data_IF_782248427136
#
_entry.id   IF_782248427136
#
_cell.length_a   1.000
_cell.length_b   1.000
_cell.length_c   1.000
_cell.angle_alpha   90.00
_cell.angle_beta   90.00
_cell.angle_gamma   90.00
#
_symmetry.space_group_name_H-M   'P 1'
#
loop_
_entity.id
_entity.type
_entity.pdbx_description
1 polymer ?
#
# COMPACT_ATOMS: atom_id res chain seq x y z
N UNK A 1 -17.54 -26.98 6.13
CA UNK A 1 -16.37 -26.20 7.45
C UNK A 1 -15.96 -27.57 8.98
N UNK A 2 -14.37 -27.25 8.84
CA UNK A 2 -14.32 -28.25 9.97
C UNK A 2 -15.08 -27.33 11.32
N UNK A 3 -15.24 -29.30 11.86
CA UNK A 3 -16.20 -28.74 12.84
C UNK A 3 -15.26 -28.90 14.57
N UNK A 4 -14.39 -29.62 14.71
CA UNK A 4 -13.29 -29.83 15.54
C UNK A 4 -12.05 -29.56 14.79
N UNK A 5 -11.66 -28.90 15.45
CA UNK A 5 -9.83 -28.97 14.96
C UNK A 5 -9.06 -28.96 16.37
N UNK A 6 -7.47 -29.94 15.86
CA UNK A 6 -6.52 -30.17 17.09
C UNK A 6 -6.28 -28.66 17.42
N UNK A 7 -5.70 -28.79 18.55
CA UNK A 7 -4.59 -27.72 19.38
C UNK A 7 -3.41 -28.86 19.59
N UNK A 8 -2.00 -28.36 19.29
CA UNK A 8 -1.07 -28.72 19.53
C UNK A 8 0.02 -27.92 20.33
N UNK A 9 -0.60 -26.56 20.80
CA UNK A 9 0.18 -25.72 21.48
C UNK A 9 0.03 -26.41 23.08
N UNK A 10 1.33 -26.83 23.39
CA UNK A 10 1.19 -26.93 25.09
C UNK A 10 0.17 -26.19 25.87
N UNK A 11 0.78 -25.02 25.68
CA UNK A 11 0.27 -23.90 26.59
C UNK A 11 -1.41 -24.01 26.76
N UNK A 12 -1.71 -23.63 28.18
CA UNK A 12 -3.41 -23.69 28.05
C UNK A 12 -3.45 -22.44 28.04
N UNK A 13 -3.43 -21.79 27.56
CA UNK A 13 -3.32 -20.49 27.23
C UNK A 13 -2.28 -19.57 25.99
N UNK A 14 -2.02 -18.22 26.19
CA UNK A 14 -1.76 -17.13 24.83
C UNK A 14 -0.02 -17.36 26.00
N UNK A 15 1.26 -17.40 24.92
CA UNK A 15 1.98 -17.11 25.29
C UNK A 15 2.77 -15.72 25.91
N UNK A 16 3.01 -15.46 27.23
CA UNK A 16 3.25 -14.16 27.16
C UNK A 16 4.86 -13.78 27.48
N UNK A 17 5.13 -13.66 25.86
CA UNK A 17 7.02 -13.09 25.61
C UNK A 17 6.75 -11.06 25.40
N UNK A 18 7.79 -11.44 26.80
CA UNK A 18 7.90 -10.08 26.69
C UNK A 18 9.64 -9.15 25.85
N UNK A 19 9.88 -8.41 25.37
CA UNK A 19 10.56 -8.18 24.60
C UNK A 19 11.44 -7.16 25.32
N UNK A 20 12.49 -7.28 25.81
CA UNK A 20 13.29 -6.22 26.53
C UNK A 20 13.80 -4.54 25.17
N UNK A 21 13.34 -3.76 25.51
CA UNK A 21 13.83 -2.16 24.69
C UNK A 21 14.64 -1.84 25.16
N UNK A 22 15.49 -1.60 24.71
CA UNK A 22 16.53 -0.72 25.04
C UNK A 22 17.33 0.18 23.88
N UNK A 23 16.90 1.29 23.39
CA UNK A 23 16.92 2.35 22.64
C UNK A 23 18.80 2.44 21.73
N UNK A 24 19.83 1.85 23.11
CA UNK A 24 21.04 2.19 22.88
C UNK A 24 21.79 0.89 21.93
N UNK A 25 20.67 -0.42 22.20
CA UNK A 25 20.95 -1.66 21.90
C UNK A 25 21.05 -2.22 20.45
N UNK A 26 20.91 -1.04 19.33
CA UNK A 26 21.01 -1.47 18.26
C UNK A 26 21.91 -0.56 17.39
N UNK A 27 23.35 -0.37 17.38
CA UNK A 27 24.27 0.35 17.01
C UNK A 27 25.65 -0.64 16.76
N UNK A 28 25.37 -2.11 17.55
CA UNK A 28 26.66 -2.88 17.25
C UNK A 28 26.07 -3.74 15.93
N UNK A 29 26.37 -4.62 15.19
CA UNK A 29 26.55 -5.26 14.09
C UNK A 29 26.69 -6.78 14.64
N UNK A 30 25.73 -7.31 14.40
CA UNK A 30 25.64 -8.57 14.79
C UNK A 30 26.18 -9.67 14.40
N UNK A 31 26.99 -10.36 14.96
CA UNK A 31 28.16 -11.95 14.26
C UNK A 31 27.19 -12.75 13.18
N UNK A 32 25.90 -12.61 13.41
CA UNK A 32 25.20 -13.33 12.28
C UNK A 32 23.51 -12.40 12.11
N UNK A 33 24.08 -11.68 11.14
CA UNK A 33 22.61 -10.80 10.72
C UNK A 33 21.54 -11.57 10.34
N UNK A 34 20.42 -11.40 10.10
CA UNK A 34 19.34 -11.52 9.87
C UNK A 34 19.08 -11.43 8.55
N UNK A 35 18.82 -12.24 7.26
CA UNK A 35 18.44 -11.34 5.83
C UNK A 35 16.74 -11.54 5.93
N UNK A 36 16.50 -10.58 5.32
CA UNK A 36 15.34 -10.23 5.34
C UNK A 36 14.31 -10.76 4.02
N UNK A 37 13.32 -11.13 3.98
CA UNK A 37 12.52 -11.10 2.55
C UNK A 37 11.52 -10.03 3.03
N UNK A 38 11.10 -9.43 1.90
CA UNK A 38 10.05 -8.34 1.93
C UNK A 38 9.17 -8.35 0.86
N UNK A 39 8.16 -8.87 1.10
CA UNK A 39 6.56 -9.20 0.86
C UNK A 39 5.87 -7.64 0.39
N UNK A 40 6.16 -6.70 -1.38
CA UNK A 40 5.73 -6.00 -1.24
C UNK A 40 4.24 -6.28 -1.89
N UNK A 41 3.23 -5.72 -1.19
CA UNK A 41 1.44 -6.29 -1.90
C UNK A 41 1.18 -4.66 -1.84
N UNK A 42 1.15 -4.35 -3.44
CA UNK A 42 0.77 -3.22 -4.42
C UNK A 42 0.05 -3.13 -5.14
N UNK A 43 -0.62 -1.71 -5.40
CA UNK A 43 -1.77 -1.29 -6.18
C UNK A 43 -1.85 -0.12 -6.52
N UNK A 44 -2.92 0.64 -7.00
CA UNK A 44 -2.69 1.69 -7.63
C UNK A 44 -1.76 2.52 -8.46
N UNK A 45 -1.99 3.62 -8.61
CA UNK A 45 -1.00 4.90 -9.16
C UNK A 45 0.15 5.45 -8.92
N UNK A 46 0.56 4.93 -7.23
CA UNK A 46 1.88 6.00 -6.65
C UNK A 46 3.12 5.05 -6.87
N UNK A 47 3.82 4.95 -8.14
CA UNK A 47 4.47 4.24 -8.50
C UNK A 47 6.00 4.92 -7.97
N UNK A 48 6.10 5.95 -7.95
CA UNK A 48 6.99 7.05 -7.37
C UNK A 48 7.16 6.82 -5.83
N UNK A 49 6.38 6.96 -4.77
CA UNK A 49 6.19 6.85 -3.53
C UNK A 49 6.60 5.39 -3.05
N UNK A 50 6.38 4.36 -4.14
CA UNK A 50 6.83 3.07 -3.85
C UNK A 50 7.82 2.77 -4.19
N UNK A 51 8.84 3.77 -5.06
CA UNK A 51 10.22 3.69 -5.48
C UNK A 51 11.00 4.47 -4.35
N UNK A 52 10.09 5.59 -3.67
CA UNK A 52 11.03 6.06 -2.73
C UNK A 52 10.49 5.37 -1.47
N UNK A 53 9.54 4.52 -0.99
CA UNK A 53 9.48 3.48 -0.04
C UNK A 53 10.49 2.06 -0.15
N UNK A 54 10.82 1.69 -1.31
CA UNK A 54 11.94 0.92 -1.60
C UNK A 54 13.38 1.07 -1.58
N UNK A 55 13.84 2.47 -2.01
CA UNK A 55 15.02 3.41 -1.54
C UNK A 55 14.99 3.12 -0.27
N UNK A 56 14.34 3.67 1.19
CA UNK A 56 14.45 3.45 1.99
C UNK A 56 14.65 2.25 2.67
N UNK A 57 14.07 1.22 2.81
CA UNK A 57 14.19 -0.29 3.07
C UNK A 57 15.49 -0.95 1.83
N UNK A 58 15.93 -0.21 0.68
CA UNK A 58 16.54 -1.38 0.23
C UNK A 58 18.13 -1.31 0.58
N UNK A 59 18.66 -3.18 0.95
CA UNK A 59 20.11 -3.23 1.01
C UNK A 59 20.57 -4.50 0.37
N UNK A 60 21.55 -4.79 -0.41
CA UNK A 60 21.81 -5.74 -0.75
C UNK A 60 21.87 -7.18 -0.40
N UNK A 61 22.08 -7.10 1.11
CA UNK A 61 21.63 -8.68 2.09
C UNK A 61 19.93 -8.98 1.83
N UNK A 62 19.27 -8.31 1.61
CA UNK A 62 17.99 -8.36 1.65
C UNK A 62 17.02 -9.10 0.49
N UNK A 63 16.31 -9.12 0.47
CA UNK A 63 15.20 -9.74 -1.03
C UNK A 63 13.86 -9.05 -0.88
N UNK A 64 13.34 -8.80 -2.26
CA UNK A 64 12.23 -8.13 -2.43
C UNK A 64 11.03 -8.90 -3.35
N UNK A 65 10.16 -9.40 -2.87
CA UNK A 65 9.18 -10.18 -4.07
C UNK A 65 8.15 -9.56 -3.69
N UNK A 66 7.66 -9.12 -5.31
CA UNK A 66 6.85 -7.93 -5.01
C UNK A 66 5.53 -8.29 -6.12
N UNK A 67 4.18 -8.55 -5.01
CA UNK A 67 2.99 -8.59 -5.91
C UNK A 67 2.43 -7.40 -6.15
N UNK A 68 1.90 -7.28 -7.41
CA UNK A 68 1.33 -6.02 -8.09
C UNK A 68 -0.13 -6.29 -8.18
N UNK A 69 -1.69 -6.03 -7.52
CA UNK A 69 -2.52 -6.30 -8.12
C UNK A 69 -2.92 -6.56 -9.72
N UNK A 70 -3.49 -7.47 -9.97
CA UNK A 70 -3.86 -7.95 -11.33
C UNK A 70 -4.54 -6.51 -12.27
N UNK A 71 -5.43 -5.57 -11.36
CA UNK A 71 -5.70 -4.44 -12.11
C UNK A 71 -5.03 -3.24 -12.15
N UNK A 72 -3.73 -3.23 -11.62
CA UNK A 72 -3.00 -2.65 -12.02
C UNK A 72 -1.55 -2.00 -12.57
N UNK A 73 -2.00 -2.61 -14.33
CA UNK A 73 -1.42 -2.96 -15.13
C UNK A 73 0.22 -1.86 -15.45
N UNK A 74 0.04 -0.43 -14.84
CA UNK A 74 0.78 0.70 -15.03
C UNK A 74 1.73 0.00 -13.82
N UNK A 75 1.38 0.27 -12.92
CA UNK A 75 2.14 0.03 -11.77
C UNK A 75 3.07 -1.36 -11.92
N UNK A 76 2.74 -2.05 -12.68
CA UNK A 76 3.43 -3.32 -12.86
C UNK A 76 4.62 -3.34 -14.00
N UNK A 77 4.14 -2.59 -14.78
CA UNK A 77 5.26 -2.13 -15.91
C UNK A 77 6.38 -1.43 -15.49
N UNK A 78 6.09 -0.81 -14.22
CA UNK A 78 6.98 0.53 -12.97
C UNK A 78 7.64 -0.85 -12.67
N UNK A 79 7.00 -1.74 -11.54
CA UNK A 79 7.62 -3.04 -10.90
C UNK A 79 8.43 -3.47 -11.16
N UNK A 80 8.05 -4.14 -12.81
CA UNK A 80 9.16 -4.74 -13.76
C UNK A 80 10.29 -4.16 -13.77
N UNK A 81 10.22 -3.01 -14.46
CA UNK A 81 11.21 -2.16 -14.91
C UNK A 81 12.32 -1.79 -13.78
N UNK A 82 11.97 -1.52 -12.34
CA UNK A 82 12.82 -1.70 -11.12
C UNK A 82 12.88 -2.91 -10.86
N UNK A 83 12.30 -4.23 -10.72
CA UNK A 83 13.21 -5.30 -10.63
C UNK A 83 14.04 -5.55 -11.20
N UNK A 84 14.08 -5.48 -12.49
CA UNK A 84 15.20 -5.71 -13.83
C UNK A 84 16.60 -5.04 -13.21
N UNK A 85 16.57 -4.42 -12.32
CA UNK A 85 17.91 -3.34 -12.12
C UNK A 85 18.98 -3.85 -10.94
N UNK A 86 17.90 -4.70 -10.05
CA UNK A 86 18.59 -6.00 -9.17
C UNK A 86 18.87 -7.28 -9.07
N UNK A 87 19.59 -7.62 -8.39
CA UNK A 87 19.35 -9.58 -8.39
C UNK A 87 18.57 -9.86 -7.51
N UNK A 88 18.51 -9.03 -6.42
CA UNK A 88 17.60 -9.57 -5.37
C UNK A 88 16.49 -9.09 -5.14
N UNK A 89 15.70 -8.76 -6.45
CA UNK A 89 14.28 -7.73 -6.45
C UNK A 89 13.95 -9.31 -7.66
N UNK A 90 12.20 -9.48 -7.42
CA UNK A 90 11.87 -10.89 -7.88
C UNK A 90 10.62 -9.85 -8.26
N UNK A 91 9.96 -10.13 -9.43
CA UNK A 91 8.24 -9.60 -8.84
C UNK A 91 7.08 -11.25 -9.10
N UNK A 92 6.35 -10.66 -8.64
CA UNK A 92 5.26 -12.87 -8.74
C UNK A 92 4.96 -12.76 -10.75
N UNK A 93 5.00 -14.23 -11.05
CA UNK A 93 4.54 -14.43 -12.55
C UNK A 93 3.43 -14.49 -12.00
N UNK A 94 2.22 -14.72 -10.96
CA UNK A 94 1.19 -14.63 -10.89
C UNK A 94 0.46 -13.58 -9.88
N UNK A 95 -0.73 -12.96 -10.53
CA UNK A 95 -1.06 -11.37 -9.73
C UNK A 95 -2.77 -12.04 -9.76
N UNK A 96 -3.24 -11.69 -8.81
CA UNK A 96 -4.45 -11.81 -8.22
C UNK A 96 -4.92 -10.57 -7.84
N UNK A 97 -6.25 -10.33 -8.06
CA UNK A 97 -7.17 -9.39 -7.73
C UNK A 97 -7.46 -9.10 -6.10
N UNK A 98 -6.69 -8.61 -5.47
CA UNK A 98 -6.52 -8.78 -4.13
C UNK A 98 -7.69 -7.20 -3.32
N UNK A 99 -8.68 -7.48 -3.50
CA UNK A 99 -9.79 -6.39 -3.01
C UNK A 99 -9.57 -6.34 -1.65
N UNK A 100 -10.28 -5.24 -1.37
CA UNK A 100 -10.59 -4.93 0.25
C UNK A 100 -11.02 -5.78 0.96
N UNK A 101 -10.81 -6.78 2.20
CA UNK A 101 -11.08 -7.94 2.61
C UNK A 101 -11.29 -9.10 2.32
N UNK A 102 -10.71 -9.32 0.85
CA UNK A 102 -11.08 -10.84 -0.01
C UNK A 102 -10.06 -11.77 0.62
N UNK A 103 -10.34 -12.84 0.31
CA UNK A 103 -10.28 -13.88 0.63
C UNK A 103 -8.80 -14.57 -0.27
N UNK A 104 -8.42 -13.54 -1.31
CA UNK A 104 -7.53 -13.57 -2.53
C UNK A 104 -6.54 -13.18 -1.80
N UNK A 105 -6.17 -12.43 -0.76
CA UNK A 105 -4.81 -11.78 0.06
C UNK A 105 -4.18 -13.20 0.96
N UNK A 106 -5.25 -13.77 1.62
CA UNK A 106 -4.31 -14.67 2.26
C UNK A 106 -4.33 -15.78 1.70
N UNK A 107 -4.42 -15.50 -0.11
CA UNK A 107 -4.26 -17.12 -0.86
C UNK A 107 -2.68 -16.46 -1.28
N UNK A 108 -2.77 -15.26 -1.99
CA UNK A 108 -1.85 -14.40 -1.79
C UNK A 108 -0.55 -14.63 -0.83
N UNK A 109 -0.48 -13.96 -0.01
CA UNK A 109 0.50 -14.52 0.84
C UNK A 109 1.16 -15.88 1.16
N UNK A 110 0.18 -17.02 0.99
CA UNK A 110 0.48 -18.53 1.27
C UNK A 110 0.91 -19.05 -0.01
N UNK A 111 1.11 -18.39 -0.85
CA UNK A 111 1.39 -18.43 -2.46
C UNK A 111 3.15 -17.82 -2.63
N UNK A 112 2.64 -16.98 -2.10
CA UNK A 112 4.42 -15.71 -1.61
C UNK A 112 5.32 -16.79 -0.63
N UNK A 113 4.92 -17.45 0.21
CA UNK A 113 5.72 -17.74 1.13
C UNK A 113 6.23 -19.35 0.63
N UNK A 114 5.23 -19.74 0.16
CA UNK A 114 5.82 -21.25 -0.69
C UNK A 114 6.75 -21.11 -1.91
N UNK A 115 6.72 -19.77 -2.25
CA UNK A 115 7.57 -19.98 -3.92
C UNK A 115 8.72 -18.67 -2.93
N UNK A 116 9.20 -18.07 -1.96
CA UNK A 116 10.27 -17.06 -1.34
C UNK A 116 10.55 -19.26 -0.64
N UNK A 117 10.02 -20.32 -0.38
CA UNK A 117 10.70 -21.58 0.28
C UNK A 117 11.10 -22.20 -0.91
N UNK A 118 10.86 -22.10 -2.20
CA UNK A 118 11.44 -22.74 -3.32
C UNK A 118 12.44 -21.87 -3.89
N UNK A 119 12.58 -20.71 -3.70
CA UNK A 119 14.29 -20.09 -3.98
C UNK A 119 14.94 -20.15 -3.30
N UNK A 120 15.75 -21.30 -3.49
CA UNK A 120 16.82 -21.58 -2.99
C UNK A 120 17.97 -20.94 -3.25
N UNK A 121 18.13 -20.21 -3.75
CA UNK A 121 19.42 -19.36 -4.26
C UNK A 121 18.74 -17.76 -3.22
N UNK A 122 17.60 -18.23 -2.36
CA UNK A 122 17.46 -16.51 -1.23
C UNK A 122 17.47 -17.21 -0.11
N UNK A 123 18.72 -17.36 0.36
CA UNK A 123 18.49 -17.56 2.36
C UNK A 123 18.04 -16.46 2.89
N UNK A 124 16.73 -16.17 3.28
CA UNK A 124 15.89 -15.58 4.61
C UNK A 124 15.77 -15.63 5.29
N UNK A 125 15.59 -15.10 7.00
CA UNK A 125 15.71 -15.76 7.96
C UNK A 125 13.74 -15.10 8.17
N UNK A 126 13.36 -13.60 7.92
CA UNK A 126 12.31 -13.00 7.87
C UNK A 126 11.07 -12.73 7.21
N UNK A 127 10.15 -13.38 6.84
CA UNK A 127 9.33 -13.00 6.07
C UNK A 127 8.25 -11.24 7.06
N UNK A 128 8.27 -10.29 5.65
CA UNK A 128 7.87 -9.52 6.57
C UNK A 128 7.16 -8.41 5.51
N UNK A 129 5.73 -8.32 5.42
CA UNK A 129 5.16 -7.33 4.29
C UNK A 129 4.78 -6.45 4.41
N UNK A 130 4.88 -5.61 3.10
CA UNK A 130 4.27 -3.77 3.42
C UNK A 130 3.29 -3.78 2.44
N UNK A 131 2.56 -2.40 2.59
CA UNK A 131 2.05 -1.82 1.01
C UNK A 131 2.67 -0.52 0.80
N UNK A 132 2.49 -0.22 -0.26
CA UNK A 132 2.96 1.03 -0.87
C UNK A 132 2.78 1.79 0.33
N UNK A 133 1.92 2.35 1.14
CA UNK A 133 1.43 2.92 1.81
C UNK A 133 2.03 3.01 3.58
N UNK A 134 3.18 1.62 3.41
CA UNK A 134 4.28 1.59 4.67
C UNK A 134 5.33 2.70 4.17
N UNK A 135 5.90 2.96 5.46
CA UNK A 135 7.39 3.81 5.41
C UNK A 135 8.05 3.39 6.78
N UNK A 136 9.54 3.02 6.30
CA UNK A 136 10.20 2.78 7.84
C UNK A 136 10.55 4.21 8.52
N UNK A 137 10.14 3.39 10.00
CA UNK A 137 10.43 4.78 10.84
C UNK A 137 11.99 4.73 11.58
N UNK A 138 12.41 3.44 11.21
CA UNK A 138 13.81 3.22 12.11
C UNK A 138 14.72 2.66 10.90
N UNK A 139 16.06 2.49 11.02
CA UNK A 139 17.45 2.52 9.86
C UNK A 139 17.08 1.43 9.61
N UNK A 140 17.99 0.63 8.72
CA UNK A 140 17.78 -0.95 8.41
C UNK A 140 18.61 -1.67 9.55
N UNK A 141 19.74 -1.13 10.13
CA UNK A 141 20.57 -1.62 11.07
C UNK A 141 20.13 -1.51 12.15
N UNK A 142 19.10 -0.92 12.40
CA UNK A 142 18.37 -1.06 13.94
C UNK A 142 17.29 -2.07 13.75
N UNK A 143 16.44 -2.31 12.64
CA UNK A 143 15.76 -3.55 12.48
C UNK A 143 16.38 -4.84 12.20
N UNK A 144 17.94 -4.88 11.94
CA UNK A 144 18.47 -6.10 11.56
C UNK A 144 19.03 -6.31 12.88
N UNK A 145 19.47 -5.65 13.42
CA UNK A 145 20.38 -5.48 15.23
C UNK A 145 18.85 -6.28 16.03
N UNK A 146 17.94 -5.81 16.34
CA UNK A 146 16.96 -6.37 16.71
C UNK A 146 16.20 -7.74 16.58
N UNK A 147 15.98 -7.79 15.19
CA UNK A 147 15.29 -9.17 14.55
C UNK A 147 16.60 -10.01 14.46
N UNK A 148 17.92 -9.58 14.68
CA UNK A 148 18.85 -10.98 14.74
C UNK A 148 18.74 -11.32 16.52
N UNK A 149 18.76 -10.38 17.51
CA UNK A 149 18.69 -10.92 18.78
C UNK A 149 17.02 -11.66 18.88
N UNK A 150 15.80 -11.80 18.55
CA UNK A 150 15.14 -11.87 18.83
C UNK A 150 14.32 -12.98 17.27
N UNK A 151 15.34 -13.37 16.72
CA UNK A 151 15.49 -14.31 15.65
C UNK A 151 14.34 -15.96 15.27
N UNK A 152 13.96 -16.48 16.45
CA UNK A 152 13.30 -17.43 17.02
C UNK A 152 11.66 -17.02 17.22
N UNK A 153 11.59 -15.58 17.22
CA UNK A 153 10.14 -14.80 17.04
C UNK A 153 9.36 -14.65 16.51
N UNK A 154 7.91 -14.34 16.73
CA UNK A 154 6.70 -14.35 15.41
C UNK A 154 6.34 -12.96 15.99
N UNK A 155 5.99 -11.89 15.36
CA UNK A 155 5.70 -10.58 15.15
C UNK A 155 4.48 -10.53 14.88
N UNK A 156 3.14 -10.72 15.88
CA UNK A 156 1.52 -10.19 15.21
C UNK A 156 1.19 -9.73 16.26
N UNK A 157 0.02 -8.63 16.16
CA UNK A 157 -0.73 -7.82 16.91
C UNK A 157 -2.04 -8.66 17.46
N UNK A 158 -2.05 -9.21 18.26
CA UNK A 158 -3.46 -9.09 18.63
C UNK A 158 -4.60 -7.90 18.94
N UNK A 159 -6.17 -8.07 18.88
CA UNK A 159 -7.05 -6.93 18.94
C UNK A 159 -7.37 -6.35 20.63
N UNK A 160 -6.49 -7.28 21.58
CA UNK A 160 -6.21 -7.19 22.69
C UNK A 160 -7.66 -6.63 23.58
N UNK A 161 -8.62 -7.01 23.18
CA UNK A 161 -10.15 -6.87 23.60
C UNK A 161 -10.91 -8.54 24.19
N UNK A 162 -12.27 -8.23 24.33
CA UNK A 162 -13.21 -9.04 24.48
C UNK A 162 -13.64 -9.80 22.93
N UNK A 163 -13.03 -11.07 22.75
CA UNK A 163 -13.15 -11.85 22.03
C UNK A 163 -14.12 -12.50 21.16
N UNK A 164 -15.36 -12.55 21.84
CA UNK A 164 -16.84 -13.00 21.25
C UNK A 164 -17.18 -11.83 20.57
N UNK A 165 -16.40 -10.85 20.89
CA UNK A 165 -17.08 -8.92 20.29
C UNK A 165 -16.12 -9.42 18.95
N UNK A 166 -14.87 -9.27 19.16
CA UNK A 166 -13.96 -9.17 18.16
C UNK A 166 -14.05 -10.57 16.47
N UNK A 167 -14.65 -11.64 17.14
CA UNK A 167 -15.21 -12.86 16.51
C UNK A 167 -16.19 -12.50 15.48
N UNK A 168 -17.21 -11.74 16.15
CA UNK A 168 -18.77 -11.01 15.75
C UNK A 168 -18.53 -9.78 14.39
N UNK A 169 -17.76 -8.82 15.11
CA UNK A 169 -17.07 -8.24 14.45
C UNK A 169 -16.69 -8.08 13.19
N UNK A 170 -15.49 -8.89 13.34
CA UNK A 170 -14.96 -9.63 11.56
C UNK A 170 -15.70 -10.38 11.03
N UNK A 171 -16.72 -11.04 11.60
CA UNK A 171 -17.80 -11.66 10.86
C UNK A 171 -17.13 -12.82 10.40
N UNK A 172 -16.16 -13.89 11.22
CA UNK A 172 -15.37 -15.06 11.47
C UNK A 172 -16.56 -15.91 11.66
N UNK A 173 -17.83 -15.56 12.35
CA UNK A 173 -19.17 -16.79 12.10
C UNK A 173 -19.85 -16.45 11.44
N UNK A 174 -19.22 -15.49 9.74
CA UNK A 174 -20.06 -15.63 8.38
C UNK A 174 -19.59 -16.65 7.47
N UNK A 175 -19.80 -17.41 6.91
CA UNK A 175 -19.35 -17.51 5.33
C UNK A 175 -19.32 -16.43 4.53
N UNK A 176 -17.99 -16.16 3.83
CA UNK A 176 -17.83 -15.39 2.39
C UNK A 176 -17.45 -16.34 1.42
N UNK A 177 -17.78 -15.62 0.37
CA UNK A 177 -17.19 -16.41 -1.10
C UNK A 177 -16.65 -15.21 -1.96
N UNK A 178 -15.18 -14.89 -1.90
CA UNK A 178 -14.93 -14.34 -3.07
C UNK A 178 -15.19 -14.60 -4.43
N UNK A 179 -16.09 -13.89 -5.25
CA UNK A 179 -16.40 -14.22 -6.37
C UNK A 179 -16.51 -12.98 -7.41
N UNK A 180 -16.17 -12.82 -8.81
CA UNK A 180 -16.27 -11.40 -9.15
C UNK A 180 -16.27 -9.87 -9.01
N UNK A 181 -14.80 -10.36 -8.50
CA UNK A 181 -13.87 -8.61 -7.24
C UNK A 181 -14.74 -8.78 -6.16
N UNK A 182 -15.84 -9.32 -5.40
CA UNK A 182 -16.74 -9.00 -4.71
C UNK A 182 -16.86 -9.82 -3.98
N UNK A 183 -17.04 -10.08 -2.41
CA UNK A 183 -17.05 -10.70 -0.82
C UNK A 183 -18.06 -11.03 -0.88
N UNK A 184 -18.75 -11.81 -1.37
CA UNK A 184 -20.46 -12.31 -1.06
C UNK A 184 -20.76 -12.86 0.56
N UNK A 185 -21.64 -12.09 1.03
CA UNK A 185 -21.83 -13.26 2.34
C UNK A 185 -22.88 -13.90 2.28
N UNK A 186 -22.35 -15.67 2.42
CA UNK A 186 -23.64 -16.37 2.07
C UNK A 186 -24.49 -17.29 2.90
N UNK A 187 -24.08 -16.78 4.33
CA UNK A 187 -24.81 -16.95 5.68
C UNK A 187 -23.82 -16.95 7.06
N UNK A 188 -24.93 -17.81 8.00
CA UNK A 188 -23.35 -17.99 8.86
C UNK A 188 -23.06 -19.60 8.88
N UNK A 189 -22.04 -19.61 9.80
CA UNK A 189 -20.88 -21.06 10.30
C UNK A 189 -20.82 -20.80 11.53
N UNK A 190 -20.47 -21.88 12.45
CA UNK A 190 -19.49 -22.30 13.31
C UNK A 190 -18.52 -21.70 13.81
N UNK A 191 -17.95 -21.31 14.69
CA UNK A 191 -16.40 -21.69 15.08
C UNK A 191 -15.98 -23.08 15.27
N UNK A 192 -14.70 -23.26 14.74
CA UNK A 192 -14.52 -24.73 14.98
C UNK A 192 -14.26 -24.97 16.46
N UNK A 193 -14.86 -25.97 17.28
CA UNK A 193 -14.06 -26.48 18.77
C UNK A 193 -12.89 -27.06 18.93
N UNK A 194 -12.32 -26.81 19.86
CA UNK A 194 -10.59 -27.06 20.52
C UNK A 194 -9.47 -26.15 20.09
N UNK A 195 -10.18 -25.05 19.15
CA UNK A 195 -9.02 -24.22 19.08
C UNK A 195 -9.09 -22.77 19.43
N UNK A 196 -8.03 -22.26 19.79
CA UNK A 196 -8.75 -20.41 20.37
C UNK A 196 -8.31 -19.96 19.10
N UNK A 197 -9.90 -18.89 18.96
CA UNK A 197 -9.46 -18.00 17.61
C UNK A 197 -9.01 -16.72 18.15
N UNK A 198 -8.21 -16.35 17.18
CA UNK A 198 -7.56 -14.65 17.89
C UNK A 198 -7.31 -13.99 16.63
N UNK A 199 -7.24 -12.53 16.37
CA UNK A 199 -6.50 -11.69 15.73
C UNK A 199 -6.54 -10.62 15.86
N UNK A 200 -6.08 -9.81 15.10
CA UNK A 200 -6.29 -8.73 14.91
C UNK A 200 -5.68 -7.53 13.60
N UNK A 201 -4.31 -7.44 13.51
CA UNK A 201 -3.52 -6.78 12.66
C UNK A 201 -3.24 -8.05 11.25
N UNK A 202 -3.10 -7.57 9.99
CA UNK A 202 -2.99 -8.54 8.93
C UNK A 202 -1.33 -7.76 8.50
N UNK A 203 -0.91 -6.97 9.46
CA UNK A 203 0.85 -6.80 9.03
C UNK A 203 1.68 -6.73 9.95
N UNK A 204 2.78 -7.90 9.64
CA UNK A 204 3.21 -8.49 10.72
C UNK A 204 4.95 -9.17 10.20
N UNK A 205 5.49 -9.89 10.96
CA UNK A 205 6.89 -10.26 10.89
C UNK A 205 7.08 -11.74 11.38
N UNK A 206 6.83 -12.52 10.23
CA UNK A 206 7.21 -13.96 10.77
C UNK A 206 8.98 -14.85 10.37
N UNK A 207 9.56 -15.49 11.54
CA UNK A 207 10.34 -16.33 11.20
C UNK A 207 10.06 -17.50 10.41
N UNK A 208 11.16 -18.10 9.46
CA UNK A 208 11.16 -18.62 8.22
C UNK A 208 10.32 -20.43 8.95
N UNK A 209 11.26 -20.57 10.06
CA UNK A 209 10.56 -21.72 10.73
C UNK A 209 8.73 -21.71 10.99
N UNK A 210 8.57 -20.90 11.09
CA UNK A 210 7.02 -20.61 11.45
C UNK A 210 6.13 -20.94 9.91
N UNK A 211 6.91 -20.24 8.76
CA UNK A 211 6.22 -20.04 7.36
C UNK A 211 6.75 -21.26 6.76
N UNK A 212 7.47 -22.01 7.29
CA UNK A 212 7.72 -23.62 6.71
C UNK A 212 6.45 -24.44 7.19
N UNK A 213 6.21 -24.31 8.56
CA UNK A 213 5.39 -24.80 9.17
C UNK A 213 4.28 -24.65 8.68
N UNK A 214 3.47 -23.03 8.39
CA UNK A 214 2.11 -23.01 7.87
C UNK A 214 1.85 -23.66 6.20
N UNK A 215 3.21 -23.44 5.77
CA UNK A 215 3.05 -24.29 4.32
C UNK A 215 3.35 -25.56 3.95
N UNK A 216 4.01 -26.13 4.72
CA UNK A 216 4.62 -27.66 4.48
C UNK A 216 3.70 -28.72 5.83
N UNK A 217 2.96 -27.94 6.85
CA UNK A 217 2.41 -28.89 7.76
C UNK A 217 1.17 -29.53 6.80
N UNK A 218 0.78 -30.79 6.84
CA UNK A 218 -0.71 -31.55 6.53
C UNK A 218 -0.95 -32.61 8.03
N UNK A 219 -0.89 -31.17 8.83
CA UNK A 219 -1.30 -31.54 10.12
C UNK A 219 -3.08 -31.02 10.49
N UNK A 220 -3.88 -31.76 11.36
CA UNK A 220 -5.19 -31.32 11.05
C UNK A 220 -5.42 -29.60 11.17
N UNK A 221 -4.67 -28.63 12.14
CA UNK A 221 -4.96 -27.71 12.30
C UNK A 221 -4.61 -27.06 11.18
N UNK A 222 -3.60 -27.08 10.40
CA UNK A 222 -2.88 -26.22 9.27
C UNK A 222 -3.75 -26.50 8.26
N UNK A 223 -4.69 -27.48 7.94
CA UNK A 223 -5.34 -28.20 6.50
C UNK A 223 -6.59 -27.80 6.81
N UNK A 224 -7.37 -27.45 8.34
CA UNK A 224 -8.33 -27.44 8.48
C UNK A 224 -8.33 -25.82 8.68
N UNK A 225 -7.40 -25.22 8.75
CA UNK A 225 -7.11 -23.31 9.34
C UNK A 225 -7.22 -23.13 7.68
N UNK A 226 -6.75 -23.59 6.78
CA UNK A 226 -6.45 -23.63 5.44
C UNK A 226 -7.64 -22.97 4.66
N UNK A 227 -8.68 -24.39 4.93
CA UNK A 227 -10.41 -24.95 4.25
C UNK A 227 -10.96 -23.50 4.73
N UNK A 228 -10.72 -23.38 6.12
CA UNK A 228 -11.56 -22.45 6.74
C UNK A 228 -11.92 -21.16 6.92
N UNK A 229 -10.18 -20.29 6.24
CA UNK A 229 -9.98 -19.06 5.89
C UNK A 229 -10.32 -18.92 4.17
N UNK A 230 -10.18 -19.80 3.18
CA UNK A 230 -10.95 -19.51 1.99
C UNK A 230 -12.06 -18.63 1.69
N UNK A 231 -12.88 -19.04 2.95
CA UNK A 231 -14.08 -18.63 2.64
C UNK A 231 -14.42 -17.47 3.88
N UNK A 232 -12.99 -16.60 4.20
CA UNK A 232 -13.72 -16.09 5.48
C UNK A 232 -13.02 -14.50 4.80
N UNK A 233 -14.10 -13.60 5.45
CA UNK A 233 -13.46 -11.79 5.61
C UNK A 233 -12.53 -11.51 5.81
N UNK A 234 -11.47 -10.85 5.66
CA UNK A 234 -10.55 -10.45 5.75
C UNK A 234 -9.35 -11.60 6.74
N UNK A 235 -9.37 -12.93 5.97
CA UNK A 235 -8.89 -13.86 6.60
C UNK A 235 -7.68 -13.55 7.11
N UNK A 236 -6.56 -12.70 6.36
CA UNK A 236 -5.08 -12.61 6.69
C UNK A 236 -4.72 -11.87 8.59
N UNK A 237 -6.41 -11.13 8.95
CA UNK A 237 -6.17 -10.60 10.16
C UNK A 237 -6.39 -11.49 11.28
N UNK A 238 -6.88 -12.84 11.11
CA UNK A 238 -6.57 -13.51 12.10
C UNK A 238 -5.84 -15.65 11.88
N UNK A 239 -5.54 -15.63 10.10
CA UNK A 239 -5.36 -16.92 10.01
C UNK A 239 -3.89 -17.13 10.98
N UNK A 240 -2.74 -16.18 11.23
CA UNK A 240 -1.42 -16.07 11.26
C UNK A 240 -1.41 -16.65 12.47
N UNK A 241 -2.39 -15.78 13.35
CA UNK A 241 -2.81 -15.70 15.14
C UNK A 241 -3.44 -17.44 15.07
N UNK A 242 -4.08 -17.47 14.71
CA UNK A 242 -5.06 -18.89 15.59
C UNK A 242 -4.05 -20.13 14.94
N UNK A 243 -3.24 -19.98 14.06
CA UNK A 243 -2.62 -20.99 13.76
C UNK A 243 -1.06 -20.99 14.54
N UNK A 244 -0.78 -19.99 14.81
CA UNK A 244 0.60 -18.91 15.55
C UNK A 244 -0.12 -20.06 17.34
N UNK A 245 -1.13 -19.64 17.35
CA UNK A 245 -1.53 -19.83 18.82
C UNK A 245 -2.06 -21.05 19.01
N UNK A 246 -2.55 -22.23 17.92
CA UNK A 246 -2.75 -23.51 17.82
C UNK A 246 -1.70 -24.42 17.71
N UNK A 247 -0.61 -23.68 17.59
CA UNK A 247 0.68 -24.43 16.73
C UNK A 247 1.58 -25.04 18.02
N UNK A 248 2.95 -26.09 17.44
CA UNK A 248 4.21 -26.30 18.70
C UNK A 248 4.97 -25.02 18.17
N UNK A 249 4.36 -23.87 17.96
CA UNK A 249 5.14 -22.80 17.74
C UNK A 249 4.48 -21.83 18.56
N UNK A 250 3.49 -21.93 19.29
CA UNK A 250 2.62 -20.68 19.83
C UNK A 250 3.69 -19.74 20.85
N UNK A 251 4.95 -20.36 21.46
CA UNK A 251 5.31 -20.19 22.83
C UNK A 251 6.60 -18.65 21.87
N UNK A 252 6.39 -18.82 20.48
CA UNK A 252 7.23 -17.66 20.01
C UNK A 252 6.66 -16.45 19.72
N UNK A 253 5.22 -16.41 19.69
CA UNK A 253 4.26 -15.23 19.14
C UNK A 253 4.87 -13.54 20.27
N UNK A 254 4.99 -13.31 20.17
CA UNK A 254 4.89 -11.36 20.98
C UNK A 254 4.45 -10.67 20.18
N UNK A 255 3.29 -10.39 21.20
CA UNK A 255 2.07 -9.52 20.95
C UNK A 255 2.65 -8.09 20.76
N UNK A 256 3.17 -8.40 19.97
CA UNK A 256 3.62 -6.67 19.15
C UNK A 256 4.17 -6.80 17.49
N UNK A 257 3.46 -6.49 16.94
CA UNK A 257 4.05 -6.52 14.90
C UNK A 257 4.75 -5.40 14.57
N UNK A 258 5.79 -4.60 15.53
CA UNK A 258 6.20 -3.76 15.22
C UNK A 258 5.89 -2.54 14.32
N UNK A 259 4.39 -2.52 14.69
CA UNK A 259 3.52 -1.61 13.55
C UNK A 259 3.21 -0.07 14.59
N UNK A 260 3.28 1.26 14.01
CA UNK A 260 2.42 2.13 13.90
C UNK A 260 1.16 2.53 12.82
N UNK A 261 0.10 2.08 13.40
CA UNK A 261 -1.13 1.71 12.42
C UNK A 261 -1.94 3.51 13.02
N UNK A 262 -2.28 4.09 11.91
CA UNK A 262 -2.52 5.48 12.70
C UNK A 262 -4.25 5.06 12.50
N UNK A 263 -4.96 4.54 13.46
CA UNK A 263 -6.45 4.65 13.44
C UNK A 263 -6.97 5.79 13.51
N UNK A 264 -8.04 6.30 13.51
CA UNK A 264 -8.71 7.55 13.95
C UNK A 264 -10.75 7.13 13.17
N UNK A 265 -11.09 6.29 13.96
CA UNK A 265 -11.84 5.62 14.06
C UNK A 265 -13.33 6.55 13.09
N UNK A 266 -13.42 7.33 14.03
CA UNK A 266 -14.27 8.42 13.74
C UNK A 266 -13.90 9.25 12.25
N UNK A 267 -13.21 8.88 11.51
CA UNK A 267 -13.06 9.49 10.31
C UNK A 267 -12.39 7.79 9.80
N UNK A 268 -12.06 6.95 9.77
CA UNK A 268 -11.69 5.73 8.91
C UNK A 268 -13.31 4.92 8.70
N UNK A 269 -14.12 4.97 9.71
CA UNK A 269 -14.97 3.64 9.72
C UNK A 269 -15.97 4.65 9.29
N UNK A 270 -16.46 4.45 8.10
CA UNK A 270 -17.18 5.01 7.38
C UNK A 270 -18.16 4.14 6.10
N UNK A 271 -17.89 2.59 6.23
CA UNK A 271 -18.26 1.87 5.85
C UNK A 271 -17.97 1.81 4.64
N UNK A 272 -17.16 2.63 3.59
CA UNK A 272 -17.28 3.10 2.45
C UNK A 272 -16.80 1.99 1.68
N UNK A 273 -16.60 0.61 1.79
CA UNK A 273 -15.79 -0.50 1.01
C UNK A 273 -17.50 -1.40 0.93
N UNK A 274 -19.32 -0.77 1.37
CA UNK A 274 -20.05 -1.92 0.70
C UNK A 274 -20.15 -2.29 -0.34
N UNK A 275 -19.65 -1.61 -1.58
CA UNK A 275 -19.68 -2.07 -3.51
C UNK A 275 -18.83 -3.14 -3.34
N UNK A 276 -17.45 -3.67 -2.69
CA UNK A 276 -16.60 -4.59 -2.96
C UNK A 276 -16.71 -5.44 -1.83
N UNK A 277 -17.53 -5.46 -0.74
CA UNK A 277 -17.69 -6.34 0.35
C UNK A 277 -19.50 -6.36 1.20
N UNK A 278 -19.98 -7.55 1.18
CA UNK A 278 -21.33 -7.44 2.04
C UNK A 278 -20.93 -7.33 3.72
N UNK A 279 -20.17 -6.70 3.99
CA UNK A 279 -19.59 -6.04 5.44
C UNK A 279 -19.64 -4.55 5.51
N UNK A 280 -19.67 -3.80 6.99
CA UNK A 280 -18.85 -2.54 7.36
C UNK A 280 -17.21 -2.52 7.46
N UNK A 281 -16.56 -1.89 6.77
CA UNK A 281 -15.05 -1.93 7.03
C UNK A 281 -14.57 -0.68 7.51
N UNK A 282 -13.38 -0.30 8.17
CA UNK A 282 -12.70 0.58 8.61
C UNK A 282 -11.05 0.51 8.19
N UNK A 283 -10.61 2.01 7.52
CA UNK A 283 -9.21 1.68 7.37
C UNK A 283 -8.38 3.12 8.32
N UNK A 284 -7.48 2.80 8.40
CA UNK A 284 -6.43 3.73 9.09
C UNK A 284 -6.20 5.33 8.26
N UNK A 285 -6.08 6.37 8.86
CA UNK A 285 -5.69 7.65 8.32
C UNK A 285 -4.32 7.69 8.29
N UNK A 286 -4.19 8.46 6.73
CA UNK A 286 -3.07 8.69 6.12
C UNK A 286 -2.50 9.73 7.00
N UNK A 287 -1.15 9.69 7.85
CA UNK A 287 -0.25 10.86 8.31
C UNK A 287 -0.02 12.29 8.47
N UNK A 288 0.38 13.24 8.87
CA UNK A 288 0.56 14.29 8.89
C UNK A 288 1.60 15.24 9.48
N UNK A 289 1.87 16.61 9.59
CA UNK A 289 3.52 16.70 10.17
C UNK A 289 3.19 16.79 11.27
N UNK A 290 1.60 17.37 12.06
CA UNK A 290 1.99 17.10 13.60
C UNK A 290 1.93 16.14 14.18
N UNK A 291 1.73 14.86 13.55
CA UNK A 291 2.31 13.33 13.97
C UNK A 291 3.33 12.78 14.16
N UNK A 292 4.76 13.58 13.61
CA UNK A 292 5.72 13.51 13.55
C UNK A 292 6.08 12.83 14.91
N UNK A 293 6.07 13.44 16.02
CA UNK A 293 6.99 13.11 17.33
C UNK A 293 6.12 11.38 17.65
N UNK A 294 5.23 10.98 17.25
CA UNK A 294 4.80 9.64 17.22
C UNK A 294 5.50 8.84 17.04
N UNK A 295 6.71 9.39 15.88
CA UNK A 295 7.36 8.30 15.28
C UNK A 295 8.60 8.20 16.42
N UNK A 296 8.75 8.99 17.32
CA UNK A 296 10.23 8.82 18.11
C UNK A 296 9.66 8.39 19.49
N UNK A 297 8.87 8.09 19.54
CA UNK A 297 8.01 6.77 20.97
C UNK A 297 9.04 5.33 21.11
N UNK A 298 9.49 5.88 22.20
CA UNK A 298 9.98 4.68 22.96
C UNK A 298 9.43 3.40 23.57
N UNK A 299 8.21 3.62 24.11
CA UNK A 299 7.00 2.90 24.84
C UNK A 299 7.12 1.65 24.43
N UNK A 300 7.44 0.85 23.33
CA UNK A 300 7.36 -0.50 22.27
C UNK A 300 8.24 0.19 21.08
N UNK A 301 8.98 -1.10 21.12
CA UNK A 301 10.01 -1.80 19.58
C UNK A 301 8.75 -1.37 18.24
N UNK A 302 9.26 -0.34 17.66
CA UNK A 302 8.27 -0.05 16.17
C UNK A 302 9.42 0.27 14.92
N UNK A 303 9.41 -0.13 14.13
CA UNK A 303 10.19 0.06 12.86
C UNK A 303 9.26 0.24 11.68
N UNK A 304 7.88 0.15 11.18
CA UNK A 304 7.51 0.98 10.30
C UNK A 304 5.68 1.03 10.36
N UNK A 305 5.29 2.47 9.95
CA UNK A 305 3.89 3.01 10.42
C UNK A 305 3.24 2.91 9.21
N UNK A 306 2.25 2.97 8.98
CA UNK A 306 1.14 3.43 7.73
C UNK A 306 -0.05 4.13 8.17
N UNK A 307 -0.57 4.84 7.56
CA UNK A 307 -0.56 5.06 6.07
C UNK A 307 0.27 6.20 5.81
N UNK A 308 0.57 6.10 4.47
CA UNK A 308 1.66 7.73 3.96
C UNK A 308 0.87 7.44 2.76
N UNK A 309 0.57 8.29 1.57
CA UNK A 309 0.22 8.71 0.74
C UNK A 309 0.72 10.39 0.27
N UNK A 310 1.44 10.49 -0.80
CA UNK A 310 2.21 11.78 -1.36
C UNK A 310 0.99 12.33 -1.98
N UNK A 311 0.40 11.99 -2.29
CA UNK A 311 -1.15 13.22 -3.08
C UNK A 311 -2.06 13.59 -1.94
N UNK A 312 -1.56 13.10 -0.49
CA UNK A 312 -2.43 13.56 0.53
C UNK A 312 -1.53 14.49 1.68
N UNK A 313 -0.60 13.96 1.68
CA UNK A 313 0.77 14.97 2.00
C UNK A 313 2.08 14.13 2.48
N UNK A 314 2.68 14.56 1.27
CA UNK A 314 4.16 14.61 1.10
C UNK A 314 5.10 15.00 2.28
N UNK A 315 4.71 16.04 3.01
CA UNK A 315 5.05 16.95 4.13
C UNK A 315 6.14 15.61 4.89
N UNK A 316 4.99 14.79 5.02
CA UNK A 316 5.67 14.20 6.54
C UNK A 316 6.56 13.46 6.14
N UNK A 317 6.46 12.81 4.99
CA UNK A 317 7.17 11.87 4.49
C UNK A 317 8.77 12.42 3.92
N UNK A 318 8.45 13.60 3.80
CA UNK A 318 9.97 14.41 3.82
C UNK A 318 10.53 14.40 5.30
N UNK A 319 10.01 14.55 5.82
CA UNK A 319 10.39 14.84 7.11
C UNK A 319 11.05 13.75 7.75
N UNK A 320 10.40 12.54 7.66
CA UNK A 320 10.52 11.05 8.03
C UNK A 320 12.14 10.85 7.26
N UNK A 321 12.32 10.89 6.16
CA UNK A 321 13.25 10.62 4.82
C UNK A 321 14.42 11.54 5.67
N UNK A 322 14.31 12.78 5.82
CA UNK A 322 15.28 13.46 6.65
C UNK A 322 15.42 13.35 7.48
N UNK A 323 15.10 12.86 9.06
CA UNK A 323 15.16 11.95 9.82
C UNK A 323 15.76 11.00 9.57
N UNK A 324 15.76 9.76 9.32
CA UNK A 324 16.39 8.52 8.77
C UNK A 324 17.28 8.84 7.99
N UNK A 325 17.69 9.68 7.40
CA UNK A 325 18.94 9.39 6.20
C UNK A 325 19.80 10.47 5.75
N UNK A 326 19.11 11.66 6.63
CA UNK A 326 19.98 13.49 6.59
C UNK A 326 19.17 14.27 5.68
N UNK A 327 19.55 15.04 4.88
CA UNK A 327 18.88 15.75 4.12
C UNK A 327 19.75 15.72 3.06
N UNK A 328 18.84 15.82 1.81
CA UNK A 328 19.94 15.46 0.23
C UNK A 328 20.51 16.61 0.30
N UNK A 329 21.49 16.53 -0.96
CA UNK A 329 22.76 17.90 -1.09
C UNK A 329 21.47 19.41 -1.84
N UNK A 330 22.46 19.86 -1.24
CA UNK A 330 21.83 21.52 -1.65
C UNK A 330 21.51 21.18 -3.10
N UNK A 331 20.46 22.23 -3.40
CA UNK A 331 20.23 22.53 -5.22
C UNK A 331 19.43 21.19 -5.52
N UNK A 332 19.30 20.19 -4.98
CA UNK A 332 18.62 19.14 -5.21
C UNK A 332 17.53 19.57 -6.24
N UNK A 333 17.11 19.33 -6.98
CA UNK A 333 15.48 20.08 -7.36
C UNK A 333 14.19 18.60 -7.28
N UNK A 334 13.22 19.21 -6.94
CA UNK A 334 11.30 18.86 -7.29
C UNK A 334 11.58 17.86 -5.71
N UNK A 335 12.36 18.24 -4.75
CA UNK A 335 12.11 17.66 -3.37
C UNK A 335 11.00 17.69 -2.64
N UNK A 336 9.83 19.10 -3.06
CA UNK A 336 8.62 19.30 -2.82
C UNK A 336 7.18 19.06 -3.74
N UNK A 337 8.13 18.33 -4.63
CA UNK A 337 6.91 18.44 -5.78
C UNK A 337 6.78 16.97 -5.59
N UNK A 338 5.76 16.23 -6.12
CA UNK A 338 5.18 14.81 -5.79
C UNK A 338 4.41 14.63 -7.77
N UNK A 339 4.43 13.71 -8.96
CA UNK A 339 3.92 13.43 -9.89
C UNK A 339 3.47 11.91 -9.80
N UNK A 340 2.14 11.75 -10.06
CA UNK A 340 1.47 10.48 -10.11
C UNK A 340 0.88 10.16 -11.63
N UNK A 341 0.93 9.35 -12.07
CA UNK A 341 0.77 8.85 -13.60
C UNK A 341 -1.25 8.62 -13.20
N UNK A 342 -1.93 9.10 -14.16
CA UNK A 342 -3.44 8.99 -13.49
C UNK A 342 -4.17 8.36 -15.09
N UNK A 343 -3.40 8.02 -16.40
CA UNK A 343 -3.15 7.37 -17.23
C UNK A 343 -1.58 7.23 -18.02
N UNK A 344 -1.47 6.05 -19.17
CA UNK A 344 -0.62 5.58 -19.51
C UNK A 344 -0.52 4.84 -20.74
N UNK A 345 -0.54 5.43 -22.02
CA UNK A 345 -1.27 4.57 -23.63
C UNK A 345 -1.02 3.34 -23.29
N UNK A 346 -0.18 2.68 -22.99
CA UNK A 346 -0.49 0.86 -23.22
C UNK A 346 -1.63 0.55 -22.63
N UNK A 347 -2.08 1.04 -21.66
CA UNK A 347 -3.92 0.71 -20.75
C UNK A 347 -4.88 1.15 -21.62
N UNK A 348 -4.30 1.86 -22.94
CA UNK A 348 -5.25 2.26 -23.86
C UNK A 348 -6.23 3.27 -23.65
N UNK A 349 -7.21 4.00 -24.45
CA UNK A 349 -7.67 5.27 -24.13
C UNK A 349 -9.79 4.62 -23.62
N UNK A 350 -9.65 2.90 -23.41
CA UNK A 350 -10.99 2.77 -23.71
C UNK A 350 -10.96 2.19 -21.62
N UNK A 351 -9.56 2.54 -21.39
CA UNK A 351 -9.52 2.47 -19.42
C UNK A 351 -10.06 3.68 -19.17
N UNK A 352 -10.20 5.36 -19.48
CA UNK A 352 -11.02 6.29 -19.19
C UNK A 352 -11.98 6.10 -19.51
N UNK A 353 -13.07 7.01 -18.93
CA UNK A 353 -14.25 7.78 -19.05
C UNK A 353 -14.50 8.40 -20.58
N UNK A 354 -15.19 9.20 -20.96
CA UNK A 354 -15.66 9.89 -22.46
C UNK A 354 -14.72 10.86 -21.33
N UNK A 355 -15.73 11.50 -20.11
CA UNK A 355 -15.12 12.94 -19.47
C UNK A 355 -13.82 12.68 -19.64
N UNK A 356 -13.02 12.18 -18.89
CA UNK A 356 -11.85 12.31 -19.07
C UNK A 356 -11.09 12.18 -20.17
N UNK A 357 -11.13 11.65 -21.00
CA UNK A 357 -10.64 11.49 -22.39
C UNK A 357 -11.16 12.98 -23.46
N UNK A 358 -12.16 13.13 -22.77
CA UNK A 358 -12.07 14.91 -23.44
C UNK A 358 -11.60 15.75 -22.83
N UNK A 359 -11.54 15.84 -21.72
CA UNK A 359 -10.43 17.02 -20.91
C UNK A 359 -9.34 16.78 -21.01
N UNK A 360 -9.07 15.43 -21.29
CA UNK A 360 -7.27 15.41 -21.56
C UNK A 360 -7.16 16.29 -22.84
N UNK A 361 -8.14 15.69 -24.00
CA UNK A 361 -7.64 16.23 -25.62
C UNK A 361 -8.14 17.41 -25.53
N UNK A 362 -8.78 18.19 -24.46
CA UNK A 362 -8.96 19.97 -24.44
C UNK A 362 -7.59 20.10 -24.04
N UNK A 363 -6.99 19.39 -22.83
CA UNK A 363 -6.25 20.11 -22.30
C UNK A 363 -4.68 20.23 -22.99
N UNK A 364 -4.36 19.20 -23.86
CA UNK A 364 -3.46 19.12 -24.99
C UNK A 364 -3.53 20.00 -26.08
N UNK A 365 -4.91 21.17 -26.58
CA UNK A 365 -5.00 21.64 -27.28
C UNK A 365 -4.78 22.96 -26.90
N UNK A 366 -5.18 23.36 -25.45
CA UNK A 366 -4.43 24.68 -24.63
C UNK A 366 -3.25 24.36 -24.84
N UNK A 367 -2.18 24.04 -24.49
CA UNK A 367 -1.04 23.66 -25.11
C UNK A 367 -0.80 24.07 -26.16
N UNK A 368 -1.37 23.62 -27.23
CA UNK A 368 -0.99 24.26 -28.47
C UNK A 368 -1.02 25.37 -28.94
N UNK A 369 -2.62 25.91 -28.62
CA UNK A 369 -2.61 27.49 -28.49
C UNK A 369 -1.98 28.22 -27.88
N UNK A 370 -1.58 27.57 -26.65
CA UNK A 370 -0.28 28.53 -25.76
C UNK A 370 0.85 28.60 -26.57
N UNK A 371 1.36 27.40 -27.21
CA UNK A 371 2.48 27.88 -28.07
C UNK A 371 2.88 28.78 -29.42
N UNK A 372 1.28 28.57 -30.34
CA UNK A 372 1.45 29.33 -31.15
C UNK A 372 0.96 30.92 -31.00
N UNK A 373 0.22 31.24 -29.59
CA UNK A 373 0.26 32.73 -28.76
C UNK A 373 1.87 33.42 -28.35
N UNK A 374 2.40 31.94 -28.28
CA UNK A 374 3.58 32.88 -27.35
C UNK A 374 4.59 33.25 -28.33
N UNK A 375 4.43 33.16 -29.89
CA UNK A 375 5.09 33.67 -30.63
C UNK A 375 4.89 35.43 -30.69
N UNK A 376 5.71 36.29 -29.56
CA UNK A 376 5.72 37.65 -30.36
C UNK A 376 6.47 38.27 -31.31
N UNK A 377 5.55 38.65 -31.89
CA UNK A 377 6.16 39.69 -32.75
C UNK A 377 5.81 39.59 -34.91
N UNK A 378 5.98 38.47 -35.33
CA UNK A 378 5.25 38.05 -36.72
C UNK A 378 3.97 37.03 -36.80
N UNK A 379 3.23 37.57 -37.41
CA UNK A 379 2.21 36.74 -37.93
C UNK A 379 2.06 36.34 -38.92
N UNK A 380 3.41 36.27 -39.63
CA UNK A 380 3.68 34.96 -40.47
C UNK A 380 4.56 34.01 -39.95
N UNK A 381 4.64 34.07 -38.72
CA UNK A 381 5.84 32.23 -37.85
C UNK A 381 5.09 31.64 -37.74
N UNK A 382 5.07 30.40 -38.09
CA UNK A 382 4.47 29.48 -38.03
C UNK A 382 5.32 28.32 -37.04
N UNK A 383 6.40 28.37 -37.19
CA UNK A 383 7.28 27.73 -36.59
C UNK A 383 6.37 26.90 -34.60
N UNK A 384 5.77 27.60 -34.03
CA UNK A 384 4.70 27.11 -33.02
C UNK A 384 3.26 26.84 -33.56
N UNK A 385 2.72 26.84 -35.03
CA UNK A 385 1.78 26.49 -34.99
C UNK A 385 1.62 24.84 -34.72
N UNK A 386 1.10 23.76 -34.30
CA UNK A 386 0.86 23.10 -34.80
C UNK A 386 -0.75 21.85 -34.63
N UNK A 387 -0.43 20.35 -35.16
CA UNK A 387 -1.93 20.22 -35.66
C UNK A 387 -1.90 18.65 -34.94
N UNK A 388 -2.84 18.96 -33.59
CA UNK A 388 -2.89 17.82 -32.76
C UNK A 388 -2.85 16.00 -33.41
N UNK A 389 -2.07 15.17 -32.92
CA UNK A 389 -2.20 13.96 -33.65
C UNK A 389 -2.26 12.59 -32.71
N UNK A 390 -3.68 11.89 -32.78
CA UNK A 390 -3.98 10.75 -31.92
C UNK A 390 -4.58 11.51 -30.92
N UNK A 391 -4.21 10.10 -29.44
CA UNK A 391 -5.09 10.52 -28.40
C UNK A 391 -3.50 10.74 -27.18
N UNK A 392 -4.01 11.36 -26.59
CA UNK A 392 -3.15 11.78 -24.94
C UNK A 392 -1.91 10.44 -24.69
N UNK A 393 -0.71 10.62 -24.59
CA UNK A 393 0.05 9.26 -24.35
C UNK A 393 -0.13 9.20 -22.67
N UNK A 394 0.33 10.35 -22.18
CA UNK A 394 0.22 10.14 -20.75
C UNK A 394 -0.53 11.32 -19.27
N UNK A 395 -1.39 11.16 -18.76
CA UNK A 395 -1.40 12.42 -17.82
C UNK A 395 -1.15 12.23 -16.38
N UNK A 396 -0.37 12.96 -16.27
CA UNK A 396 0.07 13.21 -14.09
C UNK A 396 -0.77 13.80 -13.67
N UNK A 397 -1.15 13.80 -12.06
CA UNK A 397 -1.53 15.03 -11.20
C UNK A 397 0.16 15.50 -10.93
N UNK A 398 -0.23 16.51 -10.88
CA UNK A 398 1.15 17.45 -10.27
C UNK A 398 1.13 18.22 -9.16
N UNK A 399 1.52 18.14 -7.96
CA UNK A 399 1.75 18.72 -6.89
C UNK A 399 3.33 19.08 -6.89
N UNK A 400 3.07 20.45 -5.70
CA UNK A 400 3.64 21.25 -5.37
C UNK A 400 3.56 21.50 -4.07
N UNK A 401 4.58 21.52 -3.00
CA UNK A 401 4.44 21.97 -1.66
C UNK A 401 3.08 21.10 -1.16
N UNK A 402 2.53 20.30 -1.36
CA UNK A 402 1.37 20.03 -0.76
C UNK A 402 0.22 20.46 -1.81
N UNK A 403 0.38 20.84 -2.41
CA UNK A 403 -1.03 21.21 -3.35
C UNK A 403 -0.45 21.00 -4.98
N UNK A 404 -2.30 20.76 -5.06
CA UNK A 404 -2.46 20.75 -6.30
C UNK A 404 -2.41 21.56 -7.49
N UNK A 405 -1.28 21.07 -8.43
CA UNK A 405 -1.04 22.22 -9.25
C UNK A 405 -2.19 21.99 -10.71
N UNK A 406 -2.26 20.76 -11.19
CA UNK A 406 -3.27 20.29 -12.05
C UNK A 406 -2.54 18.88 -12.75
N UNK A 407 -2.97 19.23 -14.36
CA UNK A 407 -2.39 18.08 -14.74
C UNK A 407 -1.37 18.34 -15.95
N UNK A 408 -0.27 17.25 -15.91
CA UNK A 408 0.49 17.38 -16.84
C UNK A 408 0.39 16.16 -18.06
N UNK A 409 -0.36 16.38 -18.84
CA UNK A 409 -0.18 16.10 -20.82
C UNK A 409 0.56 15.83 -21.50
N UNK A 410 1.13 14.87 -22.04
CA UNK A 410 1.56 14.17 -22.69
C UNK A 410 1.45 13.78 -24.20
N UNK A 411 1.28 14.50 -25.35
CA UNK A 411 0.83 14.56 -26.15
C UNK A 411 1.41 14.59 -27.68
N UNK A 412 1.17 13.78 -29.13
CA UNK A 412 1.94 14.09 -30.25
C UNK A 412 0.92 15.45 -31.11
N UNK A 413 2.01 16.32 -31.80
CA UNK A 413 1.48 16.65 -32.51
C UNK A 413 2.78 17.07 -34.44
N UNK A 414 2.05 17.28 -34.82
CA UNK A 414 2.59 18.24 -35.93
C UNK A 414 3.05 19.62 -36.00
N UNK A 415 4.58 19.66 -35.73
CA UNK A 415 4.92 21.37 -36.19
C UNK A 415 4.21 21.41 -37.78
N UNK A 416 3.68 22.76 -37.89
CA UNK A 416 3.08 22.49 -39.37
C UNK A 416 4.56 23.49 -40.21
N UNK A 417 5.30 24.08 -39.55
CA UNK A 417 6.41 25.08 -40.51
C UNK A 417 7.51 23.79 -40.88
N UNK A 418 7.61 22.62 -40.31
CA UNK A 418 8.82 21.96 -40.24
C UNK A 418 7.86 20.41 -40.86
N UNK A 419 6.77 20.16 -40.56
CA UNK A 419 5.72 18.97 -41.04
C UNK A 419 6.16 17.89 -40.19
N UNK A 420 6.91 18.18 -39.05
CA UNK A 420 7.52 16.72 -38.50
C UNK A 420 6.92 16.75 -37.46
N UNK A 421 6.38 15.51 -36.65
CA UNK A 421 5.98 14.76 -35.45
C UNK A 421 6.44 15.16 -34.46
N UNK A 422 6.10 15.67 -33.30
CA UNK A 422 6.66 16.13 -32.09
C UNK A 422 5.80 16.02 -30.91
N UNK A 423 6.56 15.27 -29.85
CA UNK A 423 5.86 14.68 -28.88
C UNK A 423 6.11 16.08 -27.76
N UNK A 424 4.83 16.62 -27.02
CA UNK A 424 5.04 17.87 -26.78
C UNK A 424 4.21 17.57 -24.81
N UNK A 425 4.63 17.64 -23.93
CA UNK A 425 3.91 18.08 -22.24
C UNK A 425 3.32 19.31 -22.13
N UNK A 426 1.61 19.48 -21.56
CA UNK A 426 1.46 20.50 -21.53
C UNK A 426 0.53 20.77 -19.93
N UNK A 427 1.06 21.62 -19.52
CA UNK A 427 0.77 21.67 -17.76
C UNK A 427 -0.61 22.61 -18.05
N UNK A 428 -1.20 22.04 -17.54
CA UNK A 428 -2.38 22.58 -17.16
C UNK A 428 -2.79 23.29 -15.42
N UNK A 429 -3.38 24.26 -15.65
CA UNK A 429 -3.76 24.71 -13.87
C UNK A 429 -4.87 25.07 -13.78
N UNK A 430 -5.99 24.50 -13.11
CA UNK A 430 -7.37 25.33 -12.67
C UNK A 430 -7.03 26.58 -12.32
N UNK A 431 -8.09 27.45 -13.11
CA UNK A 431 -8.18 28.81 -12.35
C UNK A 431 -8.82 28.59 -11.18
N UNK A 432 -8.54 29.74 -9.80
CA UNK A 432 -9.27 30.41 -9.10
C UNK A 432 -10.65 30.71 -8.92
N UNK A 433 -11.47 29.69 -8.82
CA UNK A 433 -13.18 29.94 -8.86
C UNK A 433 -14.03 30.79 -7.51
N UNK A 434 -12.98 29.72 -6.11
CA UNK A 434 -13.75 30.51 -4.96
C UNK A 434 -13.10 31.67 -4.54
N UNK A 435 -14.19 32.68 -4.23
CA UNK A 435 -14.15 34.22 -3.80
C UNK A 435 -15.30 34.25 -2.89
N UNK A 436 -14.58 35.59 -2.12
CA UNK A 436 -15.61 35.64 -1.06
C UNK A 436 -16.43 36.94 -1.48
N UNK A 437 -17.81 37.42 -1.13
CA UNK A 437 -18.72 38.15 -2.08
C UNK A 437 -18.45 38.98 -0.11
N UNK A 438 -17.97 40.69 -0.86
CA UNK A 438 -18.29 41.86 0.31
C UNK A 438 -16.99 41.96 1.58
N UNK A 439 -16.33 42.65 2.22
CA UNK A 439 -15.54 42.58 3.48
C UNK A 439 -16.19 42.04 4.27
N UNK A 440 -15.30 40.99 4.78
CA UNK A 440 -15.88 39.61 5.68
C UNK A 440 -15.88 40.49 7.17
N UNK A 441 -17.05 40.74 7.44
CA UNK A 441 -17.39 41.16 9.01
C UNK A 441 -16.31 40.02 9.72
N UNK A 442 -16.18 40.23 10.29
CA UNK A 442 -14.99 40.14 11.13
C UNK A 442 -14.82 38.82 11.69
N UNK A 443 -15.93 37.82 11.85
CA UNK A 443 -16.33 36.53 12.40
C UNK A 443 -17.14 35.47 11.35
N UNK A 444 -16.77 35.88 9.56
CA UNK A 444 -16.87 34.24 9.12
C UNK A 444 -16.63 33.09 9.49
N UNK A 445 -17.18 31.85 9.60
CA UNK A 445 -16.74 30.62 9.80
C UNK A 445 -16.27 29.97 8.53
N UNK A 446 -16.74 30.51 7.37
CA UNK A 446 -16.69 29.94 5.74
C UNK A 446 -15.26 30.53 5.67
N UNK A 447 -14.42 28.88 5.51
CA UNK A 447 -12.66 28.96 5.24
C UNK A 447 -12.87 28.68 3.37
N UNK A 448 -13.79 27.67 2.97
CA UNK A 448 -13.37 27.00 2.00
C UNK A 448 -14.94 26.50 1.54
N UNK A 449 -14.89 26.87 0.21
CA UNK A 449 -15.80 25.79 -0.61
C UNK A 449 -15.74 25.23 -1.92
N UNK A 450 -15.84 24.01 -2.35
CA UNK A 450 -15.36 23.37 -3.50
C UNK A 450 -16.57 22.06 -3.47
N UNK A 451 -16.89 22.49 -5.13
CA UNK A 451 -17.64 21.11 -5.83
C UNK A 451 -16.94 19.77 -6.71
N UNK A 452 -17.65 19.09 -6.52
CA UNK A 452 -17.11 18.03 -6.91
C UNK A 452 -17.86 16.75 -6.98
N UNK A 453 -17.46 15.96 -8.27
CA UNK A 453 -18.17 14.66 -8.29
C UNK A 453 -17.30 13.43 -8.24
N UNK A 454 -17.00 12.17 -7.07
CA UNK A 454 -16.58 11.38 -6.97
C UNK A 454 -17.47 10.39 -8.21
N UNK A 455 -16.57 9.58 -9.38
CA UNK A 455 -17.26 8.86 -9.93
C UNK A 455 -17.99 8.00 -8.76
N UNK A 456 -19.30 7.64 -8.64
CA UNK A 456 -20.00 6.84 -8.20
C UNK A 456 -18.85 4.88 -8.40
N UNK A 457 -18.35 4.46 -7.27
CA UNK A 457 -17.94 3.37 -7.58
C UNK A 457 -19.15 2.23 -7.39
N UNK A 458 -20.78 2.72 -7.80
CA UNK A 458 -21.75 1.74 -8.16
C UNK A 458 -21.66 0.79 -9.48
N UNK A 459 -21.06 0.21 -9.29
CA UNK A 459 -21.17 -0.89 -10.60
C UNK A 459 -22.63 -0.61 -10.79
N UNK A 460 -23.13 -0.24 -12.08
CA UNK A 460 -24.38 -0.46 -12.99
C UNK A 460 -24.87 -1.86 -12.13
N UNK A 461 -25.95 -1.71 -11.77
CA UNK A 461 -26.69 -3.24 -11.62
C UNK A 461 -27.38 -3.50 -12.77
N UNK A 462 -27.17 -4.27 -13.57
CA UNK A 462 -27.79 -4.90 -14.71
C UNK A 462 -27.91 -5.92 -13.94
#
# INVERSE_FOLDING_TARGET
>A
MPEKVSRYCPLEGKANVNVQWEDDSSEAVPPSPIRIAFVLVVHGRASRQLQRLFKAIYHTSHFYYIHVDQRSNYLHRQVVALASQYPNVRVTPWRMSTIWGGASLLTMYLQSMQDLLAMSDWSWDFFINLSAADYPIRANNQLVAFLSKYRDMNFIKSHGRDNARFIRKQGLDRLFFECDTHMWRLGDRRIPEGVSVDGGSDWFLLNRKFVEYVINSQDNLVTSMKRFYSYTLLPAESFFHTVLENSPHCESMVDNNLRITNWNRKLGCKCQYKHIVDWCGCSPNDFKPPDFHRFQQTARPTFFARKFEASVNQEIINQLDSFLFGSFPSGTPALKAYWENLYDEPDGVHSLTDAQLTHFHAFARMGLARAASSLQGDPNDSSCRYFPMGHPVSVHLYFLSDRFQGYLVRHHATNLATSKLETLETWVMPKKAFKFANPPSTFSRLQFAETHCLPSRIPNKQ
#
